data_IF_684468346509
#
_entry.id   IF_684468346509
#
_cell.length_a   1.000
_cell.length_b   1.000
_cell.length_c   1.000
_cell.angle_alpha   90.00
_cell.angle_beta   90.00
_cell.angle_gamma   90.00
#
_symmetry.space_group_name_H-M   'P 1'
#
loop_
_entity.id
_entity.type
_entity.pdbx_description
1 polymer ?
#
# COMPACT_ATOMS: atom_id res chain seq x y z
N UNK A 1 -17.81 5.38 -5.54
CA UNK A 1 -16.47 4.17 -5.77
C UNK A 1 -15.21 5.08 -6.73
N UNK A 2 -14.28 5.13 -6.54
CA UNK A 2 -12.79 5.57 -7.15
C UNK A 2 -12.66 4.74 -8.30
N UNK A 3 -12.51 4.92 -9.46
CA UNK A 3 -12.02 3.95 -10.21
C UNK A 3 -10.48 4.15 -10.31
N UNK A 4 -10.15 2.89 -11.30
CA UNK A 4 -8.59 2.98 -11.39
C UNK A 4 -8.11 1.86 -12.19
N UNK A 5 -6.97 2.20 -12.51
CA UNK A 5 -6.10 0.66 -13.70
C UNK A 5 -5.16 0.05 -12.71
N UNK A 6 -4.96 -0.84 -12.83
CA UNK A 6 -4.22 -1.99 -12.42
C UNK A 6 -3.37 -2.97 -13.56
N UNK A 7 -2.19 -2.47 -13.77
CA UNK A 7 -1.03 -2.88 -14.56
C UNK A 7 -0.57 -4.51 -14.23
N UNK A 8 -0.37 -5.64 -14.40
CA UNK A 8 0.50 -6.49 -13.61
C UNK A 8 1.01 -7.56 -15.32
N UNK A 9 2.62 -7.47 -14.90
CA UNK A 9 3.18 -8.17 -16.30
C UNK A 9 4.53 -9.07 -15.72
N UNK A 10 4.55 -10.43 -16.13
CA UNK A 10 5.90 -11.45 -15.75
C UNK A 10 6.63 -11.35 -16.80
N UNK A 11 6.51 -10.01 -18.16
CA UNK A 11 7.22 -10.34 -19.53
C UNK A 11 7.42 -8.75 -20.05
N UNK A 12 7.75 -7.92 -18.66
CA UNK A 12 8.12 -6.98 -18.93
C UNK A 12 9.70 -6.64 -18.56
N UNK A 13 10.39 -6.86 -19.91
CA UNK A 13 11.87 -6.87 -19.61
C UNK A 13 12.36 -5.72 -19.62
N UNK A 14 13.36 -5.69 -18.86
CA UNK A 14 14.21 -4.82 -17.99
C UNK A 14 13.33 -4.19 -16.86
N UNK A 15 12.54 -4.87 -16.42
CA UNK A 15 11.85 -4.20 -15.16
C UNK A 15 12.45 -5.03 -14.17
N UNK A 16 12.33 -4.75 -12.70
CA UNK A 16 12.63 -5.88 -11.92
C UNK A 16 11.61 -6.21 -10.85
N UNK A 17 11.00 -5.15 -10.15
CA UNK A 17 9.67 -5.89 -9.48
C UNK A 17 8.75 -4.53 -9.51
N UNK A 18 8.86 -3.10 -9.76
CA UNK A 18 8.18 -1.80 -10.52
C UNK A 18 7.44 -1.84 -9.46
N UNK A 19 6.67 -2.24 -8.33
CA UNK A 19 5.61 -2.03 -7.83
C UNK A 19 5.52 -0.19 -7.68
N UNK A 20 4.55 0.17 -8.12
CA UNK A 20 4.42 1.75 -7.84
C UNK A 20 2.82 2.29 -7.72
N UNK A 21 2.46 2.82 -6.97
CA UNK A 21 1.22 3.21 -6.91
C UNK A 21 0.85 4.89 -6.70
N UNK A 22 0.06 5.11 -7.27
CA UNK A 22 -0.57 6.66 -7.86
C UNK A 22 -2.06 6.41 -7.76
N UNK A 23 -2.54 7.78 -7.16
CA UNK A 23 -3.67 8.26 -6.32
C UNK A 23 -3.61 9.94 -7.24
N UNK A 24 -4.75 10.35 -7.44
CA UNK A 24 -5.54 11.06 -8.01
C UNK A 24 -7.00 11.83 -7.33
N UNK A 25 -6.61 12.96 -6.62
CA UNK A 25 -7.67 13.12 -5.90
C UNK A 25 -8.04 14.38 -6.69
N UNK A 26 -9.21 15.28 -6.18
CA UNK A 26 -9.59 17.09 -6.32
C UNK A 26 -8.41 17.75 -6.00
N UNK A 27 -7.43 17.94 -5.17
CA UNK A 27 -6.30 18.70 -4.71
C UNK A 27 -5.52 18.36 -4.59
N UNK A 28 -5.25 17.23 -5.48
CA UNK A 28 -3.99 17.07 -6.03
C UNK A 28 -3.61 15.76 -6.05
N UNK A 29 -2.41 14.53 -6.51
CA UNK A 29 -2.18 13.44 -6.76
C UNK A 29 -0.78 12.86 -5.49
N UNK A 30 -0.90 11.83 -5.47
CA UNK A 30 0.18 11.04 -4.25
C UNK A 30 0.78 9.97 -5.75
N UNK A 31 2.01 10.04 -5.26
CA UNK A 31 3.32 8.63 -6.32
C UNK A 31 4.29 8.31 -5.08
N UNK A 32 3.92 6.40 -5.03
CA UNK A 32 5.33 6.16 -4.63
C UNK A 32 5.52 5.22 -5.01
N UNK A 33 6.89 4.64 -4.82
CA UNK A 33 7.41 3.56 -6.09
C UNK A 33 8.40 2.63 -5.01
N UNK A 34 7.91 1.69 -4.95
CA UNK A 34 8.80 0.38 -3.57
C UNK A 34 10.44 -0.03 -3.66
N UNK A 35 10.81 0.52 -4.92
CA UNK A 35 11.96 0.73 -5.45
C UNK A 35 13.30 1.78 -5.11
N UNK A 36 12.13 2.58 -4.47
CA UNK A 36 12.77 3.97 -3.25
C UNK A 36 11.79 4.50 -2.41
N UNK A 37 11.71 3.33 -1.34
CA UNK A 37 10.10 3.77 -0.20
C UNK A 37 10.07 4.42 0.82
N UNK A 38 11.41 5.43 0.90
CA UNK A 38 11.99 6.32 1.62
C UNK A 38 10.96 7.96 1.29
N UNK A 39 10.13 7.74 0.03
CA UNK A 39 10.14 9.21 -0.86
C UNK A 39 8.58 9.22 -1.02
N UNK A 40 7.93 10.22 -0.76
CA UNK A 40 6.46 10.01 -1.28
C UNK A 40 6.18 11.55 -2.09
N UNK A 41 6.37 10.91 -3.44
CA UNK A 41 6.00 12.25 -4.12
C UNK A 41 4.56 12.91 -4.24
N UNK A 42 4.46 13.80 -3.46
CA UNK A 42 3.09 14.69 -3.33
C UNK A 42 3.18 16.23 -4.54
N UNK A 43 1.99 16.30 -5.50
CA UNK A 43 1.55 16.78 -6.38
C UNK A 43 0.67 18.08 -6.27
N UNK A 44 0.22 18.67 -5.64
CA UNK A 44 -0.70 19.59 -4.67
C UNK A 44 -1.28 20.38 -6.14
N UNK A 45 -2.54 20.64 -6.16
CA UNK A 45 -3.34 21.05 -7.34
C UNK A 45 -2.66 22.69 -7.47
N UNK A 46 -2.14 22.98 -8.55
CA UNK A 46 -1.77 24.42 -9.21
C UNK A 46 -0.44 24.54 -7.63
N UNK A 47 0.37 24.19 -7.56
CA UNK A 47 1.26 24.17 -6.57
C UNK A 47 2.33 23.64 -6.80
N UNK A 48 3.76 23.93 -6.03
CA UNK A 48 5.20 23.35 -6.36
C UNK A 48 5.02 21.60 -5.33
N UNK A 49 5.05 21.14 -6.86
CA UNK A 49 5.70 19.18 -6.29
C UNK A 49 6.32 19.12 -5.01
N UNK A 50 5.88 18.41 -3.89
CA UNK A 50 6.91 17.90 -2.99
C UNK A 50 8.05 16.82 -2.76
N UNK A 51 8.26 16.36 -2.54
CA UNK A 51 8.81 15.47 -1.48
C UNK A 51 8.96 15.14 -0.06
N UNK A 52 8.16 14.38 -0.10
CA UNK A 52 7.87 13.69 1.55
C UNK A 52 8.74 13.01 1.53
N UNK A 53 9.32 12.96 3.32
CA UNK A 53 10.13 11.40 3.31
C UNK A 53 9.88 10.95 4.55
N UNK A 54 10.42 9.79 4.64
CA UNK A 54 9.72 8.70 5.66
C UNK A 54 10.52 9.39 7.08
N UNK A 55 9.42 9.09 7.79
CA UNK A 55 9.88 9.91 9.00
C UNK A 55 10.20 11.29 9.67
N UNK A 56 9.74 12.24 8.14
CA UNK A 56 9.99 13.77 8.18
C UNK A 56 8.70 14.36 8.96
N UNK A 57 8.64 15.56 9.07
CA UNK A 57 7.57 16.71 9.88
C UNK A 57 6.33 16.31 9.43
N UNK A 58 6.16 16.08 8.10
CA UNK A 58 4.67 16.21 7.36
C UNK A 58 4.40 14.57 7.81
N UNK A 59 4.31 13.67 8.50
CA UNK A 59 4.16 12.17 8.86
C UNK A 59 2.74 12.09 9.75
N UNK A 60 1.38 11.68 9.57
CA UNK A 60 0.72 11.21 10.59
C UNK A 60 1.08 9.92 11.53
N UNK A 61 0.26 10.23 12.77
CA UNK A 61 0.10 8.75 13.64
C UNK A 61 0.95 7.58 13.25
N UNK A 62 -0.13 7.31 12.33
CA UNK A 62 -0.26 6.25 11.63
C UNK A 62 1.59 5.66 10.81
N UNK A 63 1.82 6.31 10.06
CA UNK A 63 3.48 6.59 9.31
C UNK A 63 4.31 6.54 10.55
N UNK A 64 3.96 7.55 11.37
CA UNK A 64 5.02 7.51 12.64
C UNK A 64 5.61 6.52 12.84
N UNK A 65 4.18 5.62 13.92
CA UNK A 65 4.16 4.01 13.79
C UNK A 65 4.87 3.11 13.42
N UNK A 66 4.77 2.85 12.17
CA UNK A 66 5.46 2.23 11.03
C UNK A 66 6.97 2.94 10.67
N UNK A 67 7.35 3.54 11.46
CA UNK A 67 8.62 4.65 11.17
C UNK A 67 9.63 3.67 12.23
N UNK A 68 10.52 2.95 12.09
CA UNK A 68 11.28 2.00 13.17
C UNK A 68 12.72 3.00 13.29
N UNK A 69 13.46 3.92 11.97
CA UNK A 69 14.60 4.07 12.15
C UNK A 69 14.51 5.35 12.20
N UNK A 70 15.31 6.76 12.69
CA UNK A 70 15.58 7.57 12.06
C UNK A 70 15.29 8.55 10.75
N UNK A 71 14.70 9.85 10.05
CA UNK A 71 14.65 10.27 9.41
C UNK A 71 16.12 10.30 8.55
N UNK A 72 16.19 10.05 7.74
CA UNK A 72 17.47 10.38 6.57
C UNK A 72 18.35 8.81 6.80
N UNK A 73 17.22 7.49 7.44
CA UNK A 73 18.22 6.32 6.86
C UNK A 73 17.70 5.50 6.09
N UNK A 74 17.89 4.70 5.58
CA UNK A 74 16.96 3.58 4.89
C UNK A 74 16.18 2.93 5.63
N UNK A 75 15.12 2.76 5.28
CA UNK A 75 14.21 1.35 5.75
C UNK A 75 13.51 0.90 4.24
N UNK A 76 12.76 -0.09 4.23
CA UNK A 76 12.36 -0.90 3.14
C UNK A 76 11.85 -2.47 3.45
N UNK A 77 11.69 -3.29 2.60
CA UNK A 77 11.40 -4.67 2.85
C UNK A 77 10.99 -5.32 4.34
N UNK A 78 12.55 -5.33 4.36
CA UNK A 78 12.97 -5.97 6.17
C UNK A 78 11.99 -5.12 7.10
N UNK A 79 12.11 -3.81 7.24
CA UNK A 79 11.06 -2.96 8.22
C UNK A 79 9.63 -3.31 8.08
N UNK A 80 9.44 -3.29 6.48
CA UNK A 80 8.02 -3.39 6.47
C UNK A 80 7.46 -4.90 6.76
N UNK A 81 7.96 -6.10 6.56
CA UNK A 81 7.52 -7.27 7.23
C UNK A 81 7.79 -7.05 9.22
N UNK A 82 8.75 -6.63 9.15
CA UNK A 82 9.11 -6.59 10.57
C UNK A 82 8.17 -5.62 11.68
N UNK A 83 7.35 -4.96 10.53
CA UNK A 83 5.57 -4.18 11.07
C UNK A 83 4.74 -4.86 11.37
N UNK A 84 4.66 -6.04 9.95
CA UNK A 84 3.36 -7.21 10.06
C UNK A 84 3.61 -7.97 11.31
N UNK A 85 5.03 -8.23 11.11
CA UNK A 85 5.31 -9.39 12.59
C UNK A 85 4.80 -9.02 13.97
N UNK A 86 5.13 -7.53 14.30
CA UNK A 86 4.49 -6.68 15.64
C UNK A 86 3.31 -6.67 15.51
N UNK A 87 2.38 -6.50 14.50
CA UNK A 87 0.79 -5.88 14.91
C UNK A 87 -0.01 -7.53 14.48
N UNK A 88 0.61 -8.67 14.30
CA UNK A 88 0.34 -9.93 14.21
C UNK A 88 0.35 -10.06 16.11
N UNK A 89 1.73 -9.88 16.67
CA UNK A 89 1.65 -10.02 17.69
C UNK A 89 0.81 -9.49 18.95
N UNK A 90 1.08 -7.87 18.60
CA UNK A 90 -0.05 -7.04 19.12
C UNK A 90 -1.46 -7.62 19.11
N UNK A 91 -2.15 -7.95 18.17
CA UNK A 91 -3.45 -8.94 17.87
C UNK A 91 -3.22 -9.72 18.80
N UNK A 92 -2.21 -10.80 18.58
CA UNK A 92 -2.44 -12.10 19.87
C UNK A 92 -2.58 -11.55 21.31
N UNK A 93 -1.67 -10.68 21.69
CA UNK A 93 -1.54 -10.45 22.97
C UNK A 93 -3.00 -9.47 22.99
N UNK A 94 -3.58 -8.55 22.51
CA UNK A 94 -5.12 -8.39 22.22
C UNK A 94 -6.35 -9.18 22.89
N UNK A 95 -6.11 -10.14 21.87
CA UNK A 95 -6.93 -11.20 21.91
C UNK A 95 -6.80 -11.99 22.91
N UNK A 96 -6.03 -12.71 23.98
CA UNK A 96 -5.48 -13.30 24.92
C UNK A 96 -5.65 -12.34 26.43
N UNK A 97 -6.10 -11.07 26.10
CA UNK A 97 -6.25 -9.81 27.25
C UNK A 97 -7.80 -10.28 27.11
N UNK A 98 -8.22 -10.06 26.28
CA UNK A 98 -9.16 -9.55 25.64
C UNK A 98 -10.34 -8.03 25.45
N UNK A 99 -8.69 -7.80 24.91
CA UNK A 99 -8.76 -6.38 24.49
C UNK A 99 -8.92 -5.98 22.72
N UNK A 100 -9.65 -5.21 22.30
CA UNK A 100 -10.04 -4.83 21.05
C UNK A 100 -8.60 -3.90 20.78
N UNK A 101 -8.14 -4.69 19.47
CA UNK A 101 -7.05 -3.28 19.10
C UNK A 101 -7.30 -3.81 16.74
N UNK A 102 -7.18 -2.09 16.93
CA UNK A 102 -7.47 -2.12 15.19
C UNK A 102 -5.91 -2.04 14.72
N UNK A 103 -5.88 -3.08 13.62
CA UNK A 103 -4.53 -2.67 13.16
C UNK A 103 -4.56 -2.86 11.50
N UNK A 104 -3.61 -2.54 10.88
CA UNK A 104 -3.43 -2.65 9.57
C UNK A 104 -3.20 -4.10 8.70
N UNK A 105 -2.96 -4.74 9.81
CA UNK A 105 -2.31 -6.22 8.80
C UNK A 105 -4.22 -6.96 8.46
N UNK A 106 -3.77 -7.10 7.27
CA UNK A 106 -5.10 -7.92 6.37
C UNK A 106 -5.71 -8.83 6.91
N UNK A 107 -7.02 -9.20 6.88
CA UNK A 107 -7.47 -10.29 7.59
C UNK A 107 -8.34 -11.51 6.59
N UNK A 108 -8.97 -12.44 6.85
CA UNK A 108 -9.08 -13.16 5.92
C UNK A 108 -10.34 -12.53 5.12
N UNK A 109 -11.04 -12.17 5.56
CA UNK A 109 -12.08 -10.97 4.28
C UNK A 109 -10.84 -10.05 3.57
N UNK A 110 -10.17 -9.78 3.43
CA UNK A 110 -9.27 -8.72 2.65
C UNK A 110 -8.44 -10.08 1.69
N UNK A 111 -7.98 -11.22 2.50
CA UNK A 111 -8.11 -12.83 1.36
C UNK A 111 -9.24 -12.93 0.17
N UNK A 112 -10.19 -13.00 1.15
CA UNK A 112 -11.36 -13.62 0.38
C UNK A 112 -11.50 -12.09 -0.98
N UNK A 113 -11.52 -11.10 -0.58
CA UNK A 113 -11.10 -9.66 -1.87
C UNK A 113 -10.23 -9.90 -2.70
N UNK A 114 -9.23 -10.20 -2.19
CA UNK A 114 -8.03 -10.62 -3.38
C UNK A 114 -8.17 -11.77 -4.34
N UNK A 115 -8.57 -12.80 -3.76
CA UNK A 115 -8.86 -14.29 -4.75
C UNK A 115 -10.03 -14.12 -5.53
N UNK A 116 -11.17 -13.18 -5.41
CA UNK A 116 -12.32 -12.83 -5.98
C UNK A 116 -11.61 -11.67 -7.22
N UNK A 117 -11.00 -10.87 -6.73
CA UNK A 117 -10.57 -10.14 -7.66
C UNK A 117 -9.99 -10.67 -9.18
N UNK A 118 -8.67 -11.83 -8.84
CA UNK A 118 -8.05 -12.52 -9.57
C UNK A 118 -8.92 -13.53 -10.59
N UNK A 119 -10.22 -14.08 -9.75
CA UNK A 119 -11.01 -14.90 -10.54
C UNK A 119 -12.43 -13.61 -11.67
N UNK A 120 -12.79 -12.96 -10.74
CA UNK A 120 -13.65 -12.10 -11.97
C UNK A 120 -12.41 -11.34 -12.73
N UNK A 121 -11.20 -10.83 -12.61
CA UNK A 121 -10.65 -10.70 -13.68
C UNK A 121 -10.32 -12.10 -14.50
N UNK A 122 -10.24 -13.11 -14.40
CA UNK A 122 -9.97 -14.02 -15.44
C UNK A 122 -11.77 -14.34 -16.17
N UNK A 123 -12.11 -14.51 -15.53
CA UNK A 123 -14.10 -14.35 -15.99
C UNK A 123 -14.06 -13.31 -16.92
N UNK A 124 -13.89 -11.59 -16.47
CA UNK A 124 -14.05 -10.81 -17.60
C UNK A 124 -13.15 -10.97 -19.00
N UNK A 125 -11.90 -11.70 -18.91
CA UNK A 125 -10.92 -11.90 -19.77
C UNK A 125 -11.71 -12.72 -20.89
N UNK A 126 -12.36 -14.19 -20.34
CA UNK A 126 -13.03 -14.88 -20.88
C UNK A 126 -14.60 -14.83 -21.34
N UNK A 127 -14.89 -13.46 -21.05
CA UNK A 127 -16.34 -12.88 -21.58
C UNK A 127 -16.18 -11.71 -22.58
N UNK A 128 -14.96 -11.85 -23.23
CA UNK A 128 -14.65 -10.64 -23.95
C UNK A 128 -14.47 -9.05 -22.62
N UNK A 129 -13.30 -9.04 -21.99
CA UNK A 129 -13.08 -8.08 -20.75
C UNK A 129 -14.30 -6.73 -20.84
N UNK A 130 -15.35 -7.47 -20.38
CA UNK A 130 -16.81 -7.09 -19.31
C UNK A 130 -16.59 -6.80 -18.20
N UNK A 131 -17.00 -5.38 -17.65
CA UNK A 131 -16.98 -5.25 -16.30
C UNK A 131 -17.59 -6.55 -15.29
N UNK A 132 -17.26 -6.91 -14.58
CA UNK A 132 -17.15 -7.83 -13.36
C UNK A 132 -18.02 -7.06 -12.32
N UNK A 133 -18.71 -7.07 -11.53
CA UNK A 133 -18.63 -7.28 -10.15
C UNK A 133 -18.16 -8.26 -8.38
N UNK A 134 -17.12 -7.37 -8.12
CA UNK A 134 -16.79 -8.45 -7.14
C UNK A 134 -17.35 -8.65 -5.69
#
# INVERSE_FOLDING_TARGET
GAKGMLWSSQVASGQENALRIRLFGDKGGLEWAQEDPNYLQYRPLRETRQILTRGGPAVGETAARATRIPAGHPEGFLEGFANLYRDIADMIEASRTGKSLTTLVPDVTDGVKGVRFVEKAVSSNAAGSIWQHL
#
